data_IF_795519645655
#
_entry.id   IF_795519645655
#
_cell.length_a   1.000
_cell.length_b   1.000
_cell.length_c   1.000
_cell.angle_alpha   90.00
_cell.angle_beta   90.00
_cell.angle_gamma   90.00
#
_symmetry.space_group_name_H-M   'P 1'
#
loop_
_entity.id
_entity.type
_entity.pdbx_description
1 polymer ?
#
# COMPACT_ATOMS: atom_id res chain seq x y z
N UNK A 1 -13.07 48.87 -39.64
CA UNK A 1 -14.46 48.33 -39.21
C UNK A 1 -14.55 47.92 -37.83
N UNK A 2 -15.93 48.17 -37.75
CA UNK A 2 -16.35 48.24 -35.84
C UNK A 2 -16.21 47.01 -35.21
N UNK A 3 -16.01 46.83 -34.39
CA UNK A 3 -15.76 45.69 -33.49
C UNK A 3 -17.63 45.11 -33.23
N UNK A 4 -17.71 44.61 -33.26
CA UNK A 4 -19.14 44.09 -33.26
C UNK A 4 -19.34 43.04 -31.86
N UNK A 5 -20.27 43.55 -31.07
CA UNK A 5 -20.76 42.81 -29.63
C UNK A 5 -21.61 41.69 -29.85
N UNK A 6 -20.88 40.52 -29.62
CA UNK A 6 -21.82 39.13 -29.76
C UNK A 6 -22.92 39.61 -28.81
N UNK A 7 -23.56 39.20 -28.98
CA UNK A 7 -25.13 38.50 -28.42
C UNK A 7 -25.24 38.12 -27.41
N UNK A 8 -24.57 37.03 -27.05
CA UNK A 8 -24.61 36.01 -26.18
C UNK A 8 -25.01 36.65 -24.69
N UNK A 9 -26.49 36.23 -24.32
CA UNK A 9 -26.76 36.47 -22.93
C UNK A 9 -26.06 35.43 -22.39
N UNK A 10 -25.49 35.57 -21.22
CA UNK A 10 -24.72 35.93 -20.03
C UNK A 10 -26.07 34.51 -19.42
N UNK A 11 -26.35 33.02 -19.92
CA UNK A 11 -27.36 32.41 -19.37
C UNK A 11 -27.54 32.56 -17.53
N UNK A 12 -28.38 32.89 -17.61
CA UNK A 12 -29.03 32.71 -15.91
C UNK A 12 -29.25 31.24 -15.18
N UNK A 13 -28.57 30.70 -14.83
CA UNK A 13 -28.24 30.10 -14.51
C UNK A 13 -29.56 29.58 -12.72
N UNK A 14 -31.01 29.43 -12.77
CA UNK A 14 -32.01 29.24 -11.93
C UNK A 14 -31.91 27.79 -12.05
N UNK A 15 -32.46 27.38 -10.44
CA UNK A 15 -32.72 26.37 -9.89
C UNK A 15 -31.07 25.48 -9.78
N UNK A 16 -30.29 24.86 -9.04
CA UNK A 16 -29.90 23.96 -8.31
C UNK A 16 -29.34 22.91 -9.15
N UNK A 17 -28.75 23.13 -10.46
CA UNK A 17 -27.72 22.01 -10.55
C UNK A 17 -26.50 22.31 -9.84
N UNK A 18 -26.35 21.53 -9.28
CA UNK A 18 -24.78 21.34 -8.56
C UNK A 18 -24.23 20.75 -9.85
N UNK A 19 -23.73 21.65 -10.79
CA UNK A 19 -22.78 21.85 -11.55
C UNK A 19 -21.35 21.43 -11.10
N UNK A 20 -21.15 20.12 -10.69
CA UNK A 20 -19.75 19.73 -10.85
C UNK A 20 -18.79 20.01 -12.09
N UNK A 21 -17.97 21.27 -11.96
CA UNK A 21 -16.83 20.93 -13.11
C UNK A 21 -16.16 19.74 -12.97
N UNK A 22 -16.18 18.92 -13.82
CA UNK A 22 -15.17 17.96 -14.13
C UNK A 22 -13.90 18.77 -14.33
N UNK A 23 -13.02 19.06 -13.35
CA UNK A 23 -11.83 18.97 -13.79
C UNK A 23 -11.06 17.92 -14.16
N UNK A 24 -11.52 17.93 -15.47
CA UNK A 24 -10.39 17.02 -16.51
C UNK A 24 -9.10 17.29 -16.13
N UNK A 25 -8.83 16.22 -15.79
CA UNK A 25 -7.54 16.12 -15.44
C UNK A 25 -6.92 16.36 -16.60
N UNK A 26 -6.49 16.53 -17.48
CA UNK A 26 -6.24 17.01 -18.59
C UNK A 26 -4.72 16.72 -18.99
N UNK A 27 -3.95 16.83 -18.16
CA UNK A 27 -2.65 15.96 -18.01
C UNK A 27 -2.50 14.91 -17.27
N UNK A 28 -2.27 13.88 -17.63
CA UNK A 28 -1.96 12.66 -17.25
C UNK A 28 -0.62 12.55 -16.14
N UNK A 29 -1.44 12.76 -15.17
CA UNK A 29 0.01 12.96 -14.22
C UNK A 29 1.44 12.02 -14.25
N UNK A 30 2.53 12.57 -14.09
CA UNK A 30 3.48 11.43 -14.32
C UNK A 30 3.31 10.41 -13.90
N UNK A 31 2.96 9.81 -12.67
CA UNK A 31 2.79 8.75 -11.81
C UNK A 31 1.88 7.94 -12.59
N UNK A 32 0.68 8.37 -13.24
CA UNK A 32 -0.13 7.48 -14.20
C UNK A 32 0.63 6.88 -15.87
N UNK A 33 1.35 8.42 -16.22
CA UNK A 33 2.29 7.40 -17.48
C UNK A 33 3.01 6.72 -17.29
N UNK A 34 3.70 6.67 -15.98
CA UNK A 34 5.01 5.72 -15.50
C UNK A 34 4.17 4.44 -14.51
N UNK A 35 3.25 4.39 -14.32
CA UNK A 35 2.72 3.77 -13.75
C UNK A 35 2.73 2.01 -14.97
N UNK A 36 3.20 0.68 -14.31
CA UNK A 36 3.75 -0.16 -14.72
C UNK A 36 3.18 -1.43 -14.11
N UNK A 37 1.72 -2.08 -14.06
CA UNK A 37 0.94 -2.57 -13.42
C UNK A 37 2.16 -3.98 -13.54
N UNK A 38 2.77 -4.62 -14.28
CA UNK A 38 3.14 -5.80 -14.16
C UNK A 38 4.26 -5.87 -13.46
N UNK A 39 4.98 -4.50 -13.95
CA UNK A 39 6.47 -4.62 -12.89
C UNK A 39 6.15 -4.25 -11.45
N UNK A 40 5.41 -3.04 -11.28
CA UNK A 40 4.73 -3.31 -9.58
C UNK A 40 4.82 -4.86 -8.75
N UNK A 41 3.63 -5.69 -9.55
CA UNK A 41 3.04 -7.11 -9.28
C UNK A 41 4.18 -7.82 -9.09
N UNK A 42 4.86 -8.23 -9.66
CA UNK A 42 6.51 -8.77 -9.69
C UNK A 42 7.53 -8.13 -8.06
N UNK A 43 7.30 -6.68 -8.32
CA UNK A 43 8.53 -6.46 -6.90
C UNK A 43 7.47 -6.64 -5.79
N UNK A 44 6.42 -6.38 -6.02
CA UNK A 44 5.63 -6.89 -4.49
C UNK A 44 5.85 -8.23 -4.37
N UNK A 45 5.34 -9.21 -5.63
CA UNK A 45 5.97 -10.79 -4.79
C UNK A 45 7.31 -10.49 -4.22
N UNK A 46 8.37 -10.26 -5.03
CA UNK A 46 9.65 -10.30 -4.54
C UNK A 46 9.94 -10.16 -3.42
N UNK A 47 9.10 -8.55 -2.81
CA UNK A 47 9.01 -7.89 -1.42
C UNK A 47 8.40 -9.08 -0.31
N UNK A 48 7.20 -9.75 -0.41
CA UNK A 48 6.52 -10.58 -0.06
C UNK A 48 7.80 -11.59 0.11
N UNK A 49 8.42 -12.76 -0.64
CA UNK A 49 8.83 -13.55 -0.53
C UNK A 49 10.07 -13.11 0.73
N UNK A 50 10.55 -12.04 0.15
CA UNK A 50 11.51 -11.49 1.34
C UNK A 50 11.34 -11.59 2.98
N UNK A 51 9.79 -11.37 3.20
CA UNK A 51 9.30 -11.30 4.19
C UNK A 51 9.27 -12.55 4.53
N UNK A 52 8.70 -13.28 3.94
CA UNK A 52 8.33 -15.02 4.63
C UNK A 52 9.74 -15.66 4.99
N UNK A 53 10.38 -15.20 3.87
CA UNK A 53 12.60 -15.77 4.58
C UNK A 53 12.66 -14.81 5.62
N UNK A 54 12.09 -13.71 6.03
CA UNK A 54 12.83 -13.28 6.86
C UNK A 54 12.08 -13.90 8.48
N UNK A 55 10.73 -13.77 8.26
CA UNK A 55 9.64 -14.93 9.29
C UNK A 55 10.53 -16.05 9.75
N UNK A 56 10.22 -17.04 8.55
CA UNK A 56 10.90 -18.32 9.16
C UNK A 56 12.20 -18.26 9.41
N UNK A 57 13.57 -17.13 9.03
CA UNK A 57 14.66 -17.18 9.92
C UNK A 57 14.01 -16.96 11.37
N UNK A 58 13.70 -16.14 11.73
CA UNK A 58 13.18 -15.65 12.99
C UNK A 58 12.28 -16.71 13.61
N UNK A 59 11.85 -17.41 13.24
CA UNK A 59 11.29 -18.31 13.98
C UNK A 59 11.86 -19.84 14.06
N UNK A 60 12.74 -20.09 13.07
CA UNK A 60 13.82 -21.03 13.94
C UNK A 60 14.85 -20.73 14.84
N UNK A 61 15.01 -19.41 14.80
CA UNK A 61 15.72 -18.81 15.73
C UNK A 61 15.04 -18.94 17.03
N UNK A 62 14.04 -18.77 17.54
CA UNK A 62 13.05 -18.53 18.73
C UNK A 62 13.10 -19.83 19.09
N UNK A 63 12.67 -21.18 18.24
CA UNK A 63 12.74 -22.06 18.57
C UNK A 63 13.55 -23.15 18.76
N UNK A 64 15.12 -22.57 18.23
CA UNK A 64 16.15 -22.82 18.53
C UNK A 64 16.59 -21.61 19.86
N UNK A 65 16.07 -21.04 20.38
CA UNK A 65 16.46 -20.10 21.78
C UNK A 65 15.52 -21.28 22.91
N UNK A 66 13.94 -21.34 22.79
CA UNK A 66 13.12 -22.19 23.73
C UNK A 66 13.82 -23.82 23.91
N UNK A 67 14.54 -24.03 23.03
CA UNK A 67 14.98 -25.46 23.07
C UNK A 67 16.42 -25.35 23.88
N UNK A 68 16.92 -24.57 23.52
CA UNK A 68 18.56 -24.30 24.76
C UNK A 68 18.21 -23.88 25.59
N UNK A 69 16.85 -22.98 26.35
CA UNK A 69 16.26 -22.49 27.55
C UNK A 69 15.75 -24.14 28.50
N UNK A 70 15.05 -24.73 27.28
CA UNK A 70 14.10 -25.77 28.09
C UNK A 70 15.56 -26.99 28.88
N UNK A 71 16.70 -26.89 27.53
CA UNK A 71 17.77 -28.29 28.16
C UNK A 71 18.12 -27.63 29.43
N UNK A 72 18.65 -26.25 29.31
CA UNK A 72 19.32 -25.89 30.39
C UNK A 72 18.97 -25.97 31.61
N UNK A 73 17.24 -25.54 31.96
CA UNK A 73 16.37 -25.69 32.75
C UNK A 73 16.10 -27.22 32.85
N UNK A 74 15.61 -28.26 32.26
CA UNK A 74 15.70 -29.63 32.83
C UNK A 74 17.09 -30.48 33.26
N UNK A 75 18.05 -29.93 32.66
CA UNK A 75 19.48 -30.39 33.34
C UNK A 75 19.67 -29.85 34.82
N UNK A 76 19.13 -28.79 34.80
CA UNK A 76 19.23 -28.52 36.72
C UNK A 76 18.44 -28.23 37.63
N UNK A 77 16.68 -29.17 36.89
CA UNK A 77 15.90 -29.51 38.09
C UNK A 77 16.32 -31.12 38.23
N UNK A 78 16.01 -31.27 39.84
CA UNK A 78 16.45 -32.86 39.70
C UNK A 78 14.68 -33.18 40.16
N UNK A 79 14.54 -34.48 39.38
CA UNK A 79 13.05 -35.11 39.82
C UNK A 79 12.85 -35.35 41.14
N UNK A 80 11.53 -34.87 41.55
CA UNK A 80 10.86 -34.67 43.27
C UNK A 80 9.83 -36.23 42.71
N UNK A 81 10.59 -37.25 43.92
CA UNK A 81 9.43 -38.39 43.66
C UNK A 81 8.45 -37.80 44.98
N UNK A 82 7.42 -38.45 45.08
CA UNK A 82 6.22 -38.00 45.75
C UNK A 82 6.09 -39.56 46.46
#
# INVERSE_FOLDING_TARGET
TPQSTTQETPYRMTYEADAMILVEIRETSHRRQVFNSEQNARELAADLDLVDELRDKVQIHEEACKLRASRRYNMRVRPRSF
#
